data_IF_999690913327
#
_entry.id   IF_999690913327
#
_cell.length_a   1.000
_cell.length_b   1.000
_cell.length_c   1.000
_cell.angle_alpha   90.00
_cell.angle_beta   90.00
_cell.angle_gamma   90.00
#
_symmetry.space_group_name_H-M   'P 1'
#
loop_
_entity.id
_entity.type
_entity.pdbx_description
1 polymer ?
#
# COMPACT_ATOMS: atom_id res chain seq x y z
N UNK A 1 6.31 15.32 9.51
CA UNK A 1 5.73 13.43 9.13
C UNK A 1 5.49 14.08 7.60
N UNK A 2 5.94 13.67 6.81
CA UNK A 2 5.51 14.43 5.15
C UNK A 2 4.38 13.74 4.66
N UNK A 3 3.92 13.64 3.69
CA UNK A 3 2.89 12.89 2.59
C UNK A 3 3.67 12.07 2.58
N UNK A 4 4.82 11.51 2.14
CA UNK A 4 5.26 10.40 2.33
C UNK A 4 4.95 9.36 3.08
N UNK A 5 5.75 9.73 4.28
CA UNK A 5 5.54 8.69 5.73
C UNK A 5 4.27 8.47 6.31
N UNK A 6 3.17 9.42 5.62
CA UNK A 6 1.39 9.35 6.14
C UNK A 6 1.38 7.86 5.11
N UNK A 7 1.43 8.15 4.14
CA UNK A 7 1.33 6.67 3.24
C UNK A 7 2.19 5.93 3.79
N UNK A 8 3.01 5.34 4.00
CA UNK A 8 3.88 4.56 4.43
C UNK A 8 3.68 4.08 5.24
N UNK A 9 2.69 4.87 6.37
CA UNK A 9 2.33 4.34 7.89
C UNK A 9 1.16 3.57 7.05
N UNK A 10 0.13 4.30 6.24
CA UNK A 10 -1.21 3.50 6.16
C UNK A 10 -0.69 2.23 5.20
N UNK A 11 0.17 2.14 4.08
CA UNK A 11 0.42 0.96 3.73
C UNK A 11 1.03 -0.26 4.88
N UNK A 12 1.70 -0.16 5.94
CA UNK A 12 1.92 -0.80 7.07
C UNK A 12 0.86 -1.19 7.83
N UNK A 13 0.14 -0.29 8.13
CA UNK A 13 -1.55 -1.00 8.60
C UNK A 13 -2.02 -1.95 7.32
N UNK A 14 -2.21 -1.37 6.54
CA UNK A 14 -2.64 -2.41 5.60
C UNK A 14 -1.99 -3.43 5.53
N UNK A 15 -0.97 -3.56 4.98
CA UNK A 15 -0.35 -5.18 5.09
C UNK A 15 -0.37 -5.76 6.64
N UNK A 16 -0.54 -5.22 7.67
CA UNK A 16 -0.66 -5.91 8.85
C UNK A 16 -2.65 -6.43 8.89
N UNK A 17 -3.14 -5.82 8.47
CA UNK A 17 -4.34 -6.13 8.11
C UNK A 17 -4.81 -7.25 7.38
N UNK A 18 -4.05 -7.28 6.06
CA UNK A 18 -4.53 -8.51 5.19
C UNK A 18 -3.62 -10.17 5.52
N UNK A 19 -2.21 -9.37 6.15
CA UNK A 19 -1.65 -10.75 6.84
C UNK A 19 -2.71 -11.21 8.02
N UNK A 20 -3.43 -10.75 8.45
CA UNK A 20 -4.75 -11.04 9.33
C UNK A 20 -5.64 -11.85 8.77
N UNK A 21 -6.57 -10.95 7.96
CA UNK A 21 -6.97 -11.60 6.56
C UNK A 21 -6.49 -13.20 6.35
N UNK A 22 -5.48 -13.31 5.62
CA UNK A 22 -4.84 -13.77 5.20
C UNK A 22 -4.63 -15.37 6.43
N UNK A 23 -4.83 -15.32 7.57
CA UNK A 23 -4.23 -16.12 8.31
C UNK A 23 -5.43 -17.54 8.45
N UNK A 24 -5.15 -18.58 7.88
CA UNK A 24 -6.10 -20.10 7.67
C UNK A 24 -6.91 -19.67 6.47
N UNK A 25 -6.40 -18.41 5.72
CA UNK A 25 -7.68 -18.46 3.90
C UNK A 25 -6.34 -18.85 2.38
N UNK A 26 -6.84 -19.52 1.67
CA UNK A 26 -5.95 -19.18 0.57
C UNK A 26 -5.70 -18.21 0.19
N UNK A 27 -4.46 -17.96 -0.77
CA UNK A 27 -4.69 -16.66 -1.45
C UNK A 27 -5.80 -16.02 -2.58
N UNK A 28 -6.71 -17.08 -2.65
CA UNK A 28 -7.51 -17.36 -3.49
C UNK A 28 -8.93 -16.93 -2.90
N UNK A 29 -8.46 -16.41 -1.66
CA UNK A 29 -9.96 -16.41 -0.98
C UNK A 29 -10.50 -14.89 -1.49
N UNK A 30 -11.63 -14.54 -1.72
CA UNK A 30 -12.21 -12.91 -2.47
C UNK A 30 -12.17 -12.11 -1.00
N UNK A 31 -11.84 -12.55 0.06
CA UNK A 31 -11.53 -11.23 0.60
C UNK A 31 -9.89 -10.73 0.82
N UNK A 32 -9.18 -12.65 0.79
CA UNK A 32 -7.71 -12.19 1.21
C UNK A 32 -6.79 -11.42 -0.72
N UNK A 33 -7.92 -11.67 -1.92
CA UNK A 33 -7.79 -10.90 -2.99
C UNK A 33 -8.70 -9.17 -2.86
N UNK A 34 -9.50 -8.76 -1.83
CA UNK A 34 -9.78 -7.52 -2.03
C UNK A 34 -8.55 -6.77 -1.39
N UNK A 35 -8.32 -7.34 -0.04
CA UNK A 35 -7.50 -7.15 1.00
C UNK A 35 -6.02 -7.09 0.15
N UNK A 36 -5.33 -7.70 -0.62
CA UNK A 36 -4.65 -7.25 -2.01
C UNK A 36 -4.24 -6.24 -2.13
N UNK A 37 -5.43 -6.04 -3.65
CA UNK A 37 -6.16 -5.32 -4.48
C UNK A 37 -6.08 -3.95 -4.07
N UNK A 38 -6.39 -3.99 -2.62
CA UNK A 38 -6.16 -2.44 -1.81
C UNK A 38 -5.27 -1.91 -1.38
N UNK A 39 -4.09 -2.82 -0.96
CA UNK A 39 -2.54 -2.73 -0.80
C UNK A 39 -2.42 -2.11 -2.10
N UNK A 40 -2.29 -3.02 -3.07
CA UNK A 40 -1.86 -2.68 -4.24
C UNK A 40 -1.87 -1.33 -5.10
N UNK A 41 -3.55 -0.77 -5.03
CA UNK A 41 -3.84 0.33 -4.94
C UNK A 41 -3.24 1.68 -3.87
N UNK A 42 -2.93 1.25 -2.90
CA UNK A 42 -1.79 2.26 -2.21
C UNK A 42 -0.15 2.25 -2.27
N UNK A 43 0.16 1.34 -2.60
CA UNK A 43 1.30 1.60 -3.24
C UNK A 43 1.73 1.94 -4.29
N UNK A 44 0.52 1.86 -5.40
CA UNK A 44 0.87 2.64 -6.54
C UNK A 44 0.60 3.92 -6.41
N UNK A 45 -0.03 4.74 -5.38
CA UNK A 45 -0.27 5.99 -4.88
C UNK A 45 0.69 6.87 -4.10
N UNK A 46 1.42 5.85 -3.24
CA UNK A 46 3.32 5.62 -2.51
C UNK A 46 4.38 5.93 -3.73
N UNK A 47 4.41 5.25 -4.85
CA UNK A 47 5.21 4.92 -6.24
C UNK A 47 4.86 6.36 -7.13
N UNK A 48 3.75 7.16 -7.27
CA UNK A 48 3.43 8.16 -7.88
C UNK A 48 3.76 9.46 -6.71
N UNK A 49 3.64 9.42 -5.75
CA UNK A 49 4.49 10.62 -4.75
C UNK A 49 6.11 10.48 -5.13
N UNK A 50 6.71 9.34 -5.22
CA UNK A 50 8.25 9.00 -5.15
C UNK A 50 8.26 9.58 -6.41
N UNK A 51 7.60 9.39 -7.62
CA UNK A 51 8.00 9.87 -8.90
C UNK A 51 7.68 11.52 -8.64
N UNK A 52 6.86 11.91 -8.12
CA UNK A 52 6.89 13.60 -8.36
C UNK A 52 7.47 14.13 -7.40
N UNK A 53 7.82 13.45 -6.28
CA UNK A 53 9.15 14.14 -5.66
C UNK A 53 10.78 13.97 -6.62
N UNK A 54 10.98 13.20 -6.90
CA UNK A 54 11.95 13.46 -7.98
C UNK A 54 12.19 13.80 -9.28
N UNK A 55 10.95 14.28 -9.53
CA UNK A 55 10.84 15.38 -10.77
C UNK A 55 10.28 16.71 -10.35
N UNK A 56 10.01 17.19 -9.44
CA UNK A 56 10.25 18.27 -8.15
C UNK A 56 11.44 18.74 -8.06
N UNK A 57 12.60 17.60 -7.87
CA UNK A 57 14.10 17.89 -7.75
C UNK A 57 14.80 18.51 -9.39
N UNK A 58 14.20 18.51 -10.13
CA UNK A 58 14.92 18.77 -11.79
C UNK A 58 14.77 20.35 -12.42
N UNK A 59 14.31 21.09 -11.39
CA UNK A 59 13.76 22.19 -12.07
C UNK A 59 14.43 22.98 -10.62
#
# INVERSE_FOLDING_TARGET
MSELDRKLKQIEELRFKMLKIKEGKSFTDPEVLAASQRLDIDLNKYHDLIIKMKKGENY
#
